data_IF_084541087386
#
_entry.id   IF_084541087386
#
_cell.length_a   1.000
_cell.length_b   1.000
_cell.length_c   1.000
_cell.angle_alpha   90.00
_cell.angle_beta   90.00
_cell.angle_gamma   90.00
#
_symmetry.space_group_name_H-M   'P 1'
#
loop_
_entity.id
_entity.type
_entity.pdbx_description
1 polymer ?
#
# COMPACT_ATOMS: atom_id res chain seq x y z
N UNK A 1 -13.28 0.15 -13.14
CA UNK A 1 -13.39 0.16 -11.54
C UNK A 1 -12.75 1.52 -11.46
N UNK A 2 -13.23 2.85 -11.00
CA UNK A 2 -12.50 3.95 -10.65
C UNK A 2 -11.51 3.76 -9.11
N UNK A 3 -10.27 4.33 -8.83
CA UNK A 3 -9.61 4.44 -7.97
C UNK A 3 -9.07 5.90 -7.86
N UNK A 4 -9.38 6.34 -6.74
CA UNK A 4 -8.75 7.98 -6.49
C UNK A 4 -7.54 7.75 -5.59
N UNK A 5 -6.55 8.91 -6.03
CA UNK A 5 -4.90 8.37 -4.48
C UNK A 5 -5.48 9.98 -3.88
N UNK A 6 -5.62 10.29 -2.47
CA UNK A 6 -5.84 11.04 -2.22
C UNK A 6 -4.25 11.77 -1.19
N UNK A 7 -3.61 12.63 -2.34
CA UNK A 7 -2.25 12.92 -2.38
C UNK A 7 -2.31 13.97 -1.04
N UNK A 8 -2.59 14.06 -0.01
CA UNK A 8 -2.76 15.00 1.06
C UNK A 8 -1.05 15.50 1.90
N UNK A 9 -1.12 16.61 1.97
CA UNK A 9 -0.37 17.16 3.02
C UNK A 9 -1.05 16.93 4.70
N UNK A 10 -0.29 16.01 5.29
CA UNK A 10 -0.59 15.61 6.49
C UNK A 10 -0.50 17.24 7.71
N UNK A 11 -1.69 17.23 8.59
CA UNK A 11 -1.32 18.26 9.54
C UNK A 11 -0.81 17.17 11.17
N UNK A 12 -0.48 18.01 12.02
CA UNK A 12 0.03 17.88 13.21
C UNK A 12 -1.07 16.92 14.08
N UNK A 13 -2.16 17.01 14.03
CA UNK A 13 -3.12 15.79 14.80
C UNK A 13 -4.13 15.10 14.13
N UNK A 14 -4.54 13.98 14.35
CA UNK A 14 -5.26 13.12 13.63
C UNK A 14 -6.77 13.92 14.03
N UNK A 15 -7.21 14.45 14.64
CA UNK A 15 -8.52 15.61 14.35
C UNK A 15 -8.65 16.56 13.36
N UNK A 16 -7.14 17.10 12.81
CA UNK A 16 -7.34 17.93 11.55
C UNK A 16 -7.32 17.06 10.54
N UNK A 17 -6.51 16.05 10.47
CA UNK A 17 -6.12 14.78 9.40
C UNK A 17 -7.49 14.60 8.96
N UNK A 18 -8.54 14.06 9.73
CA UNK A 18 -9.66 13.62 9.56
C UNK A 18 -11.05 14.58 9.25
N UNK A 19 -10.77 15.96 9.27
CA UNK A 19 -11.59 16.82 9.24
C UNK A 19 -11.03 17.03 7.24
N UNK A 20 -9.68 17.01 6.70
CA UNK A 20 -9.27 17.26 5.84
C UNK A 20 -9.78 15.90 4.50
N UNK A 21 -9.53 14.72 5.34
CA UNK A 21 -9.92 13.56 4.80
C UNK A 21 -11.06 13.57 4.42
N UNK A 22 -12.31 13.80 5.19
CA UNK A 22 -13.55 13.95 4.89
C UNK A 22 -13.93 15.04 3.61
N UNK A 23 -13.26 15.84 3.46
CA UNK A 23 -13.50 16.85 2.26
C UNK A 23 -13.01 15.99 1.21
N UNK A 24 -11.73 15.03 1.21
CA UNK A 24 -10.67 15.08 -0.28
C UNK A 24 -11.73 13.56 -0.90
N UNK A 25 -12.04 12.53 0.19
CA UNK A 25 -13.00 11.47 0.15
C UNK A 25 -14.21 12.24 -1.00
N UNK A 26 -15.37 13.08 -0.45
CA UNK A 26 -16.30 13.77 -1.02
C UNK A 26 -16.33 13.98 -1.84
N UNK A 27 -14.93 14.64 -2.75
CA UNK A 27 -14.57 15.22 -3.90
C UNK A 27 -14.34 13.95 -4.49
N UNK A 28 -13.64 13.06 -4.50
CA UNK A 28 -13.08 11.80 -4.86
C UNK A 28 -14.62 10.46 -5.20
N UNK A 29 -15.34 11.12 -4.36
CA UNK A 29 -16.73 10.28 -4.84
C UNK A 29 -17.19 11.30 -5.95
N UNK A 30 -17.14 12.91 -5.75
CA UNK A 30 -18.17 13.41 -7.10
C UNK A 30 -17.30 13.13 -8.21
N UNK A 31 -16.05 13.04 -8.64
CA UNK A 31 -15.32 12.62 -9.49
C UNK A 31 -15.67 10.77 -9.84
N UNK A 32 -16.66 10.35 -9.24
CA UNK A 32 -17.03 9.01 -9.38
C UNK A 32 -16.17 7.64 -8.90
N UNK A 33 -15.59 7.90 -7.76
CA UNK A 33 -14.81 6.71 -7.08
C UNK A 33 -15.71 5.74 -6.93
N UNK A 34 -14.64 4.67 -6.60
CA UNK A 34 -15.56 3.25 -5.97
C UNK A 34 -14.37 2.91 -5.26
N UNK A 35 -13.32 2.93 -5.11
CA UNK A 35 -11.70 3.18 -4.21
C UNK A 35 -11.44 4.59 -4.00
N UNK A 36 -11.46 4.75 -2.85
CA UNK A 36 -10.17 5.92 -2.12
C UNK A 36 -9.15 5.32 -1.19
N UNK A 37 -7.88 5.91 -1.87
CA UNK A 37 -6.34 5.33 -0.79
C UNK A 37 -5.86 6.70 -0.77
N UNK A 38 -6.17 6.48 1.09
CA UNK A 38 -5.18 7.45 1.70
C UNK A 38 -3.57 6.63 1.69
N UNK A 39 -2.49 7.88 1.98
CA UNK A 39 -1.47 7.71 2.11
C UNK A 39 -1.06 6.96 3.24
N UNK A 40 0.69 6.88 3.05
CA UNK A 40 1.52 6.22 4.76
C UNK A 40 1.19 7.28 5.75
N UNK A 41 1.11 6.99 7.29
CA UNK A 41 1.08 7.95 8.40
C UNK A 41 -0.18 9.00 7.69
N UNK A 42 -1.29 8.96 7.70
CA UNK A 42 -1.99 9.65 6.89
C UNK A 42 -3.10 10.76 7.89
N UNK A 43 -2.60 10.09 9.42
CA UNK A 43 -2.84 10.57 10.38
C UNK A 43 -2.61 11.68 11.86
N UNK A 44 -0.86 11.56 11.02
CA UNK A 44 0.21 12.12 11.82
C UNK A 44 1.23 12.43 11.24
N UNK A 45 2.34 13.34 11.07
CA UNK A 45 3.69 13.49 10.89
C UNK A 45 4.15 12.46 10.67
N UNK A 46 5.06 12.50 9.74
CA UNK A 46 5.96 10.96 9.59
C UNK A 46 7.04 11.16 10.02
N UNK A 47 7.25 11.02 11.66
CA UNK A 47 8.16 11.16 12.83
C UNK A 47 8.04 9.92 14.00
N UNK A 48 9.19 9.35 14.48
CA UNK A 48 9.06 8.75 15.80
C UNK A 48 8.19 9.10 16.81
N UNK A 49 8.77 10.11 16.84
CA UNK A 49 7.75 10.56 18.58
C UNK A 49 5.70 10.78 18.37
N UNK A 50 5.71 11.48 17.17
CA UNK A 50 4.39 11.62 16.60
C UNK A 50 3.95 9.90 16.29
N UNK A 51 4.32 9.16 16.20
CA UNK A 51 4.04 7.56 15.86
C UNK A 51 3.52 7.04 16.93
N UNK A 52 4.22 7.30 18.34
CA UNK A 52 3.88 6.92 19.61
C UNK A 52 2.94 8.05 19.86
N UNK A 53 2.32 9.34 19.84
CA UNK A 53 1.96 10.12 20.48
C UNK A 53 0.73 9.78 20.08
N UNK A 54 0.48 9.87 18.64
CA UNK A 54 -0.75 9.49 17.95
C UNK A 54 -0.81 7.71 17.74
N UNK A 55 -0.59 7.11 18.55
CA UNK A 55 -0.81 5.74 18.31
C UNK A 55 -2.26 5.14 19.26
N UNK A 56 -2.51 4.47 17.74
CA UNK A 56 -3.96 4.44 18.03
C UNK A 56 -4.68 3.29 18.25
N UNK A 57 -5.83 2.72 18.82
CA UNK A 57 -6.41 1.37 18.67
C UNK A 57 -7.10 1.08 17.63
N UNK A 58 -7.43 -0.21 16.89
CA UNK A 58 -8.55 -0.55 16.18
C UNK A 58 -10.01 -0.04 16.34
N UNK A 59 -10.56 0.32 17.36
CA UNK A 59 -11.61 1.18 17.39
C UNK A 59 -11.67 2.52 17.52
N UNK A 60 -10.35 3.08 17.36
CA UNK A 60 -10.24 5.00 17.95
C UNK A 60 -11.64 5.41 17.17
N UNK A 61 -11.86 6.26 17.57
CA UNK A 61 -12.57 7.37 16.65
C UNK A 61 -12.34 7.79 15.15
N UNK A 62 -11.05 8.45 15.32
CA UNK A 62 -10.22 8.51 13.72
C UNK A 62 -10.66 7.23 12.73
N UNK A 63 -10.52 5.76 13.23
CA UNK A 63 -10.82 4.78 12.03
C UNK A 63 -12.07 4.85 12.21
N UNK A 64 -13.19 4.78 13.13
CA UNK A 64 -14.73 4.84 13.17
C UNK A 64 -15.51 5.87 12.28
N UNK A 65 -14.62 7.01 11.77
CA UNK A 65 -15.08 8.22 11.50
C UNK A 65 -14.13 8.09 9.74
N UNK A 66 -13.60 7.03 9.10
CA UNK A 66 -12.83 6.42 8.09
C UNK A 66 -14.26 5.47 7.41
N UNK A 67 -14.67 5.01 8.89
CA UNK A 67 -15.75 3.44 8.49
C UNK A 67 -16.81 4.42 7.95
N UNK A 68 -17.42 5.54 8.88
CA UNK A 68 -18.61 6.09 8.58
C UNK A 68 -18.72 6.98 7.61
N UNK A 69 -17.38 7.59 6.41
CA UNK A 69 -17.18 8.07 5.51
C UNK A 69 -17.42 6.93 4.63
N UNK A 70 -16.86 5.59 4.48
CA UNK A 70 -17.02 4.61 3.78
C UNK A 70 -18.38 4.44 3.50
N UNK A 71 -18.96 4.34 4.43
CA UNK A 71 -20.62 3.96 4.50
C UNK A 71 -21.21 4.83 4.07
N UNK A 72 -21.47 6.65 4.53
CA UNK A 72 -22.10 7.17 3.77
C UNK A 72 -21.96 7.92 2.56
N UNK A 73 -20.77 7.95 2.47
CA UNK A 73 -20.33 7.87 0.88
C UNK A 73 -20.17 6.80 -0.29
N UNK A 74 -20.89 5.55 0.27
CA UNK A 74 -21.11 4.33 -0.42
C UNK A 74 -19.14 3.91 -1.30
N UNK A 75 -17.98 4.53 -0.65
CA UNK A 75 -16.89 3.83 -1.12
C UNK A 75 -15.85 2.82 -0.43
N UNK A 76 -15.22 2.05 -1.06
CA UNK A 76 -14.29 1.38 -0.32
C UNK A 76 -13.30 2.20 0.20
N UNK A 77 -12.53 2.50 1.04
CA UNK A 77 -11.29 3.01 1.56
C UNK A 77 -10.55 2.42 2.20
N UNK A 78 -8.94 2.67 1.99
CA UNK A 78 -7.92 2.00 2.39
C UNK A 78 -7.74 3.34 3.11
N UNK A 79 -7.76 2.94 4.93
CA UNK A 79 -6.79 4.27 5.08
C UNK A 79 -5.52 3.89 5.20
N UNK A 80 -4.58 4.25 4.63
CA UNK A 80 -3.48 4.65 4.62
C UNK A 80 -2.38 3.78 5.24
N UNK A 81 -1.50 4.49 5.88
CA UNK A 81 -0.98 3.72 7.26
C UNK A 81 -1.77 4.56 8.61
N UNK A 82 -1.74 3.64 10.06
CA UNK A 82 -1.90 5.05 10.68
C UNK A 82 -1.01 3.92 11.93
N UNK A 83 -0.38 4.40 12.76
CA UNK A 83 0.39 3.80 13.99
C UNK A 83 -0.74 3.14 15.11
N UNK A 84 -0.77 1.82 14.80
CA UNK A 84 -1.85 1.05 15.28
C UNK A 84 -0.89 0.44 16.72
N UNK A 85 -1.52 0.53 17.98
CA UNK A 85 -1.58 0.35 19.33
C UNK A 85 -1.80 -1.20 19.62
N UNK A 86 -1.16 -2.20 19.76
CA UNK A 86 -1.66 -3.62 19.93
C UNK A 86 -0.73 -4.20 20.44
N UNK A 87 -1.00 -4.59 22.32
CA UNK A 87 -0.53 -5.66 22.77
C UNK A 87 0.24 -5.67 23.35
N UNK A 88 0.66 -3.94 23.34
CA UNK A 88 2.13 -3.39 24.11
C UNK A 88 2.85 -3.44 22.69
N UNK A 89 2.72 -3.16 21.69
CA UNK A 89 3.76 -2.78 20.36
C UNK A 89 2.80 -1.67 19.37
N UNK A 90 3.85 -1.31 18.34
CA UNK A 90 3.10 -0.41 17.91
C UNK A 90 3.68 -0.79 16.30
N UNK A 91 2.45 -0.45 15.52
CA UNK A 91 2.58 -1.33 14.11
C UNK A 91 2.34 -0.36 12.87
N UNK A 92 3.34 -0.04 11.72
CA UNK A 92 2.71 0.83 10.67
C UNK A 92 1.48 0.13 9.95
N UNK A 93 -0.11 0.43 10.26
CA UNK A 93 -1.04 -0.34 9.72
C UNK A 93 -2.04 0.18 8.55
N UNK A 94 -2.33 0.09 7.72
CA UNK A 94 -3.10 -0.02 6.52
C UNK A 94 -4.50 -0.91 6.38
N UNK A 95 -5.84 -0.06 7.13
CA UNK A 95 -7.06 -0.80 7.35
C UNK A 95 -7.44 -0.53 6.02
N UNK A 96 -8.60 -1.38 5.59
CA UNK A 96 -9.71 -1.34 4.18
C UNK A 96 -10.94 -1.73 4.99
N UNK A 97 -11.94 -0.62 4.67
CA UNK A 97 -13.37 -0.51 4.70
C UNK A 97 -13.75 -0.79 3.55
N UNK A 98 -14.72 -1.67 3.82
CA UNK A 98 -15.91 -1.83 2.08
C UNK A 98 -17.30 -0.27 1.97
N UNK A 99 -17.68 -0.38 1.22
CA UNK A 99 -18.62 0.25 0.75
C UNK A 99 -19.53 0.54 2.09
N UNK A 100 -19.80 -0.41 2.71
CA UNK A 100 -21.23 -0.58 4.02
C UNK A 100 -20.17 0.24 5.09
N UNK A 101 -18.89 0.57 5.18
CA UNK A 101 -17.87 0.84 6.13
C UNK A 101 -18.09 -0.71 7.21
N UNK A 102 -18.04 -1.57 6.88
CA UNK A 102 -17.32 -2.64 7.40
C UNK A 102 -15.94 -2.99 7.15
N UNK A 103 -15.32 -3.31 8.61
CA UNK A 103 -14.03 -3.32 7.88
C UNK A 103 -13.88 -4.98 7.21
N UNK A 104 -12.95 -4.95 6.23
CA UNK A 104 -12.72 -6.19 5.56
C UNK A 104 -11.48 -6.86 5.75
N UNK A 105 -10.12 -5.45 6.15
CA UNK A 105 -8.88 -6.69 6.68
C UNK A 105 -8.00 -5.35 6.79
N UNK A 106 -7.04 -5.78 7.63
CA UNK A 106 -5.55 -4.67 7.53
C UNK A 106 -4.76 -5.60 7.61
N UNK A 107 -3.41 -4.78 6.75
CA UNK A 107 -1.80 -5.07 6.93
C UNK A 107 -1.14 -4.48 7.72
N UNK A 108 -0.43 -4.98 8.44
CA UNK A 108 0.93 -4.00 9.64
C UNK A 108 2.13 -4.52 8.52
N UNK A 109 2.60 -3.15 8.26
CA UNK A 109 3.45 -3.13 6.98
C UNK A 109 4.75 -4.14 7.84
N UNK A 110 5.66 -5.05 6.38
CA UNK A 110 6.43 -6.42 7.24
C UNK A 110 7.61 -5.97 6.96
N UNK A 111 8.09 -4.46 6.05
CA UNK A 111 8.86 -4.21 6.22
C UNK A 111 9.65 -3.29 6.68
N UNK A 112 10.34 -2.57 7.48
CA UNK A 112 10.49 -1.02 8.64
C UNK A 112 11.18 -0.43 7.91
N UNK A 113 11.17 0.63 7.57
CA UNK A 113 11.85 1.39 6.59
C UNK A 113 13.11 2.17 7.92
N UNK A 114 14.71 1.49 7.54
CA UNK A 114 15.59 2.01 8.34
C UNK A 114 16.62 2.45 7.46
N UNK A 115 17.13 3.53 7.36
CA UNK A 115 17.97 4.33 6.62
C UNK A 115 18.92 5.21 6.91
N UNK A 116 20.34 5.04 6.60
CA UNK A 116 21.14 5.72 7.03
C UNK A 116 22.55 5.64 6.32
N UNK A 117 21.95 6.96 5.28
CA UNK A 117 22.86 7.33 3.79
C UNK A 117 23.67 8.51 4.60
N UNK A 118 24.98 8.20 4.24
CA UNK A 118 26.02 9.05 4.98
C UNK A 118 26.19 10.63 4.26
N UNK A 119 26.01 11.76 4.93
CA UNK A 119 25.53 12.84 4.16
C UNK A 119 24.31 13.22 4.04
N UNK A 120 23.58 12.36 4.07
CA UNK A 120 21.75 12.09 3.58
C UNK A 120 21.07 11.70 4.82
N UNK A 121 19.57 11.13 4.42
CA UNK A 121 18.78 11.02 5.48
C UNK A 121 19.35 9.56 5.80
N UNK A 122 18.88 10.13 7.70
CA UNK A 122 19.03 9.20 8.72
C UNK A 122 17.57 8.86 8.92
N UNK A 123 17.25 7.94 9.29
CA UNK A 123 15.68 7.58 9.95
C UNK A 123 15.58 6.44 10.01
N UNK A 124 15.12 5.94 11.35
CA UNK A 124 14.91 4.45 11.83
C UNK A 124 13.42 4.24 12.58
N UNK A 125 12.65 3.13 11.41
CA UNK A 125 10.90 2.99 11.99
C UNK A 125 11.23 1.72 12.80
N UNK A 126 12.39 0.95 13.27
CA UNK A 126 12.42 0.05 13.71
C UNK A 126 12.49 0.76 15.96
N UNK A 127 12.94 1.64 15.66
CA UNK A 127 12.93 2.25 17.02
C UNK A 127 11.45 2.51 17.49
N UNK A 128 10.79 2.42 17.05
CA UNK A 128 8.90 2.71 16.97
C UNK A 128 8.09 1.72 16.77
N UNK A 129 8.31 1.43 15.85
CA UNK A 129 7.27 0.01 15.25
C UNK A 129 7.88 -1.53 15.44
N UNK A 130 7.01 -2.32 15.37
CA UNK A 130 7.21 -3.74 15.13
C UNK A 130 6.75 -4.23 13.71
N UNK A 131 7.32 -5.19 13.17
CA UNK A 131 7.28 -5.50 12.14
C UNK A 131 6.18 -6.70 11.96
N UNK A 132 4.88 -6.38 10.65
CA UNK A 132 4.10 -7.45 10.67
C UNK A 132 4.93 -8.63 9.94
N UNK A 133 3.24 -9.31 10.13
CA UNK A 133 4.05 -11.04 9.35
C UNK A 133 2.94 -11.45 8.27
N UNK A 134 2.23 -10.81 7.39
CA UNK A 134 1.15 -11.15 6.61
C UNK A 134 1.46 -10.57 5.52
N UNK A 135 0.99 -11.95 4.38
CA UNK A 135 0.79 -11.40 2.93
C UNK A 135 -0.84 -10.95 2.84
N UNK A 136 -0.84 -10.29 2.71
CA UNK A 136 -2.69 -9.50 2.63
C UNK A 136 -3.10 -9.19 1.67
N UNK A 137 -3.91 -9.91 1.28
CA UNK A 137 -5.09 -9.53 0.07
C UNK A 137 -6.24 -9.47 0.45
N UNK A 138 -7.24 -9.08 -0.21
CA UNK A 138 -8.76 -8.66 0.07
C UNK A 138 -10.04 -8.80 -1.19
N UNK A 139 -11.14 -9.58 -1.09
CA UNK A 139 -12.18 -9.16 -2.31
C UNK A 139 -12.65 -8.11 -2.42
N UNK A 140 -12.98 -7.58 -3.79
CA UNK A 140 -13.90 -6.58 -4.06
C UNK A 140 -15.11 -7.45 -4.72
N UNK A 141 -16.22 -6.36 -5.44
CA UNK A 141 -16.85 -6.38 -6.53
C UNK A 141 -16.15 -6.87 -7.84
N UNK A 142 -14.81 -5.96 -8.13
CA UNK A 142 -14.31 -6.04 -9.30
C UNK A 142 -12.87 -6.96 -9.02
N UNK A 143 -12.83 -7.33 -8.36
CA UNK A 143 -11.85 -8.35 -7.77
C UNK A 143 -10.48 -8.68 -6.95
N UNK A 144 -9.71 -9.24 -6.76
CA UNK A 144 -8.94 -9.58 -6.04
C UNK A 144 -8.12 -8.69 -5.73
N UNK A 145 -7.55 -7.87 -4.79
CA UNK A 145 -5.99 -7.10 -4.84
C UNK A 145 -5.27 -7.44 -3.61
N UNK A 146 -4.17 -6.73 -3.26
CA UNK A 146 -2.82 -7.36 -2.48
C UNK A 146 -2.82 -5.89 -1.84
N UNK A 147 -2.18 -5.30 -0.82
CA UNK A 147 -2.52 -4.40 -0.03
C UNK A 147 -0.79 -4.51 1.10
N UNK A 148 0.13 -3.30 0.91
CA UNK A 148 1.27 -3.65 0.94
C UNK A 148 1.19 -1.97 1.34
N UNK A 149 2.54 -1.73 2.37
CA UNK A 149 2.74 -0.53 3.04
C UNK A 149 4.34 -0.03 2.62
N UNK A 150 4.54 1.58 1.47
CA UNK A 150 5.99 1.78 1.13
C UNK A 150 6.82 0.78 1.36
N UNK A 151 7.43 0.86 2.66
CA UNK A 151 9.08 -0.09 2.13
C UNK A 151 9.23 -1.24 1.41
N UNK A 152 7.83 -2.02 1.62
CA UNK A 152 7.27 -3.18 1.70
C UNK A 152 7.89 -3.54 -0.32
N UNK A 153 7.32 -2.33 -0.81
CA UNK A 153 7.35 -2.51 -2.33
C UNK A 153 9.07 -2.83 -3.09
N UNK A 154 9.97 -2.74 -1.88
CA UNK A 154 11.41 -3.14 -2.44
C UNK A 154 11.63 -4.36 -2.79
N UNK A 155 10.77 -5.46 -1.82
CA UNK A 155 10.84 -6.41 -1.74
C UNK A 155 9.81 -7.11 -2.74
N UNK A 156 10.81 -7.80 -3.72
CA UNK A 156 10.17 -8.47 -5.13
C UNK A 156 9.30 -9.91 -4.36
N UNK A 157 9.78 -10.21 -3.49
CA UNK A 157 8.98 -11.63 -3.09
C UNK A 157 7.72 -11.77 -2.55
N UNK A 158 7.18 -10.27 -1.87
CA UNK A 158 6.26 -10.09 -1.35
C UNK A 158 5.16 -9.75 -2.03
N UNK A 159 5.47 -9.09 -3.62
CA UNK A 159 4.70 -8.18 -4.31
C UNK A 159 4.25 -9.42 -5.19
N UNK A 160 5.28 -10.85 -5.11
CA UNK A 160 5.47 -12.15 -6.31
C UNK A 160 4.31 -12.80 -5.56
N UNK A 161 4.61 -12.85 -4.02
CA UNK A 161 3.70 -13.91 -3.15
C UNK A 161 1.56 -13.38 -3.68
N UNK A 162 1.82 -12.19 -3.26
CA UNK A 162 0.47 -11.20 -3.67
C UNK A 162 -0.18 -11.89 -5.01
N UNK A 163 1.06 -11.65 -5.85
CA UNK A 163 0.54 -11.81 -7.77
C UNK A 163 0.33 -13.85 -7.68
N UNK A 164 0.68 -14.43 -7.00
CA UNK A 164 0.67 -15.90 -6.71
C UNK A 164 -0.91 -16.53 -6.18
N UNK A 165 -1.41 -15.25 -5.20
CA UNK A 165 -2.60 -15.50 -4.47
C UNK A 165 -3.52 -15.02 -5.77
N UNK A 166 -3.41 -14.37 -7.17
CA UNK A 166 -3.92 -13.95 -7.92
C UNK A 166 -4.70 -12.75 -7.75
N UNK A 167 -4.30 -11.75 -7.08
CA UNK A 167 -4.51 -10.17 -7.33
C UNK A 167 -4.40 -9.59 -8.83
N UNK A 168 -5.26 -8.63 -8.91
CA UNK A 168 -5.19 -7.91 -10.15
C UNK A 168 -4.46 -6.50 -9.93
N UNK A 169 -4.57 -6.07 -8.46
CA UNK A 169 -3.82 -5.19 -8.59
C UNK A 169 -3.21 -4.80 -6.74
N UNK A 170 -1.85 -4.26 -6.78
CA UNK A 170 -1.51 -4.19 -5.67
C UNK A 170 -2.06 -2.76 -5.03
N UNK A 171 -2.35 -2.41 -4.04
CA UNK A 171 -2.25 -0.79 -3.48
C UNK A 171 -1.08 -0.63 -2.42
N UNK A 172 -0.91 0.35 -2.26
CA UNK A 172 0.43 0.47 -1.56
C UNK A 172 0.47 2.34 -1.35
N UNK A 173 -0.47 2.45 0.03
CA UNK A 173 0.26 3.63 0.39
C UNK A 173 1.51 3.81 0.49
N UNK A 174 2.12 4.87 0.55
CA UNK A 174 3.46 5.31 0.83
C UNK A 174 4.42 6.58 1.12
N UNK A 175 5.10 6.52 1.20
CA UNK A 175 5.69 8.17 2.00
C UNK A 175 7.32 8.09 1.34
N UNK A 176 7.64 8.18 0.32
CA UNK A 176 9.16 7.90 0.03
C UNK A 176 9.69 9.43 -0.38
N UNK A 177 11.06 9.68 0.18
CA UNK A 177 11.24 10.73 0.87
C UNK A 177 12.48 11.59 -0.35
N UNK A 178 12.95 12.65 0.04
CA UNK A 178 13.58 13.17 -1.62
C UNK A 178 14.64 12.77 -1.74
N UNK A 179 15.71 11.65 -1.03
CA UNK A 179 16.26 10.98 -1.31
C UNK A 179 16.48 10.11 -2.06
N UNK A 180 15.28 9.22 -1.70
CA UNK A 180 14.73 7.98 -2.53
C UNK A 180 13.59 7.80 -3.64
N UNK A 181 12.98 9.35 -3.22
CA UNK A 181 11.79 8.96 -4.09
C UNK A 181 12.10 9.44 -5.92
N UNK A 182 12.88 10.21 -5.77
CA UNK A 182 13.58 10.66 -7.59
C UNK A 182 14.21 9.54 -8.22
N UNK A 183 14.89 8.63 -7.44
CA UNK A 183 15.53 7.61 -7.73
C UNK A 183 14.95 6.26 -7.97
N UNK A 184 14.00 5.82 -7.52
CA UNK A 184 13.24 4.99 -6.73
C UNK A 184 11.36 4.81 -7.16
N UNK A 185 11.06 5.49 -6.87
CA UNK A 185 9.78 5.77 -6.52
C UNK A 185 8.78 5.01 -8.27
N UNK A 186 8.50 5.92 -9.52
CA UNK A 186 8.52 5.11 -10.54
C UNK A 186 8.90 3.70 -10.52
N UNK A 187 10.82 3.45 -10.58
CA UNK A 187 10.97 2.47 -11.33
C UNK A 187 10.19 1.17 -10.15
N UNK A 188 10.39 1.61 -9.17
CA UNK A 188 9.80 0.63 -8.09
C UNK A 188 8.09 0.08 -8.37
N UNK A 189 7.23 1.06 -8.61
CA UNK A 189 5.56 0.65 -9.36
C UNK A 189 5.63 0.15 -10.39
N UNK A 190 6.44 0.57 -11.23
CA UNK A 190 6.87 -0.20 -12.96
C UNK A 190 7.27 -1.28 -12.88
N UNK A 191 8.22 -1.90 -12.20
CA UNK A 191 8.93 -2.96 -12.37
C UNK A 191 7.46 -3.63 -11.56
N UNK A 192 7.13 -3.75 -10.61
CA UNK A 192 6.13 -4.42 -9.55
C UNK A 192 4.92 -4.91 -10.10
N UNK A 193 4.41 -4.09 -11.02
CA UNK A 193 3.53 -4.20 -12.49
C UNK A 193 3.94 -5.17 -13.16
N UNK A 194 4.97 -5.11 -14.14
CA UNK A 194 5.71 -5.84 -15.30
C UNK A 194 6.08 -7.33 -14.89
N UNK A 195 6.69 -7.41 -13.50
CA UNK A 195 7.04 -8.30 -12.97
C UNK A 195 5.69 -9.50 -12.24
N UNK A 196 4.98 -8.58 -11.98
CA UNK A 196 4.04 -9.30 -11.41
C UNK A 196 2.39 -9.38 -12.53
N UNK A 197 2.62 -8.48 -13.61
CA UNK A 197 1.32 -8.31 -14.50
C UNK A 197 0.21 -8.14 -13.70
N UNK A 198 -0.01 -7.17 -12.56
CA UNK A 198 -0.85 -6.61 -11.91
C UNK A 198 -0.51 -5.15 -12.20
N UNK A 199 -1.80 -4.10 -11.86
CA UNK A 199 -1.90 -2.86 -11.65
C UNK A 199 -1.36 -2.42 -10.31
N UNK A 200 -0.33 -1.45 -10.37
CA UNK A 200 0.04 -0.60 -9.05
C UNK A 200 -0.75 0.72 -8.73
N UNK A 201 -0.87 0.93 -7.80
CA UNK A 201 -1.81 2.05 -7.11
C UNK A 201 -1.18 2.65 -6.05
N UNK A 202 -0.12 3.99 -6.14
CA UNK A 202 0.36 4.30 -5.20
C UNK A 202 -0.08 5.70 -4.29
N UNK A 203 -0.49 5.38 -3.11
CA UNK A 203 -0.64 6.95 -2.82
C UNK A 203 0.47 7.57 -2.24
N UNK A 204 1.18 9.22 -1.74
CA UNK A 204 1.48 9.19 -1.58
C UNK A 204 1.24 10.25 -0.31
N UNK A 205 1.78 11.24 0.46
CA UNK A 205 1.66 12.23 0.88
C UNK A 205 1.94 13.36 0.12
N UNK A 206 1.69 14.92 -0.01
CA UNK A 206 2.27 15.62 -0.01
C UNK A 206 2.92 16.37 0.16
N UNK A 207 4.32 17.06 -0.62
CA UNK A 207 5.06 17.67 -0.01
C UNK A 207 5.03 18.90 0.96
N UNK A 208 5.46 18.91 1.81
CA UNK A 208 5.08 20.21 2.36
C UNK A 208 6.56 20.02 3.39
N UNK A 209 7.49 21.19 2.66
CA UNK A 209 8.54 22.26 2.93
C UNK A 209 8.94 22.40 4.29
N UNK A 210 7.61 22.71 5.45
CA UNK A 210 7.82 23.10 6.66
C UNK A 210 7.62 21.94 7.54
N UNK A 211 7.40 20.70 6.94
CA UNK A 211 7.56 19.37 8.32
C UNK A 211 9.14 19.36 7.83
N UNK A 212 9.58 18.02 8.68
CA UNK A 212 10.80 17.29 9.07
C UNK A 212 10.82 16.42 8.61
N UNK A 213 9.77 15.69 7.70
CA UNK A 213 10.07 14.85 6.43
C UNK A 213 9.51 15.61 5.39
N UNK A 214 10.27 15.48 4.37
CA UNK A 214 10.18 16.52 3.01
C UNK A 214 9.33 15.29 1.93
N UNK A 215 8.03 14.70 2.02
CA UNK A 215 7.81 13.59 0.92
C UNK A 215 8.24 13.65 -0.13
N UNK A 216 8.28 12.70 -0.98
CA UNK A 216 8.14 12.98 -2.79
C UNK A 216 7.15 13.17 -3.26
N UNK A 217 6.03 12.87 -2.67
CA UNK A 217 4.82 12.91 -3.43
C UNK A 217 4.59 12.06 -4.81
N UNK A 218 4.44 12.97 -5.51
CA UNK A 218 3.97 11.90 -7.09
C UNK A 218 3.20 10.38 -7.10
N UNK A 219 2.07 10.82 -6.40
CA UNK A 219 0.89 9.22 -6.36
C UNK A 219 0.99 8.67 -7.65
N UNK A 220 0.60 7.68 -7.93
CA UNK A 220 0.98 6.78 -9.32
C UNK A 220 0.29 5.64 -9.61
N UNK A 221 0.04 5.77 -10.39
CA UNK A 221 -0.97 4.30 -10.92
C UNK A 221 -0.36 4.02 -12.36
N UNK A 222 0.59 2.29 -12.83
CA UNK A 222 0.98 1.66 -13.06
C UNK A 222 -0.24 0.34 -13.50
N UNK A 223 0.43 0.36 -14.91
CA UNK A 223 -0.77 -0.95 -15.78
C UNK A 223 0.00 -2.02 -15.69
N UNK A 224 0.08 -3.17 -16.08
CA UNK A 224 -0.02 -4.98 -15.72
C UNK A 224 1.36 -5.07 -16.96
N UNK A 225 1.92 -4.00 -17.65
CA UNK A 225 2.72 -3.85 -19.08
C UNK A 225 4.14 -2.89 -18.33
N UNK A 226 3.64 -2.95 -16.99
CA UNK A 226 4.92 -1.41 -16.52
C UNK A 226 4.54 0.12 -16.83
N UNK A 227 3.83 0.13 -17.47
CA UNK A 227 3.48 1.78 -18.20
C UNK A 227 2.81 2.38 -16.95
N UNK A 228 3.08 3.73 -16.83
CA UNK A 228 2.80 4.58 -16.33
C UNK A 228 1.13 4.85 -16.75
N UNK A 229 0.02 4.92 -16.22
CA UNK A 229 -0.89 5.14 -16.34
C UNK A 229 -1.46 7.42 -16.58
N UNK A 230 -0.99 7.45 -15.27
CA UNK A 230 -0.99 8.57 -14.48
C UNK A 230 -0.36 8.64 -13.14
N UNK A 231 0.19 10.35 -13.24
CA UNK A 231 1.48 10.60 -12.04
C UNK A 231 1.16 11.82 -12.01
N UNK A 232 0.94 11.96 -10.20
CA UNK A 232 0.54 13.50 -10.02
C UNK A 232 1.81 13.67 -10.10
N UNK A 233 2.33 14.90 -9.54
CA UNK A 233 3.77 15.96 -8.98
C UNK A 233 3.49 16.30 -7.78
N UNK A 234 4.07 17.00 -7.01
CA UNK A 234 4.55 16.78 -5.48
C UNK A 234 3.10 17.57 -4.55
N UNK A 235 2.20 17.98 -5.58
CA UNK A 235 1.44 19.09 -4.60
C UNK A 235 -0.01 18.31 -4.17
N UNK A 236 -0.47 19.00 -3.26
CA UNK A 236 -1.86 18.20 -2.86
C UNK A 236 -3.07 18.28 -3.76
N UNK A 237 -3.67 17.13 -3.88
CA UNK A 237 -4.97 17.00 -5.15
C UNK A 237 -5.36 15.91 -4.51
N UNK A 238 -5.76 15.24 -5.89
CA UNK A 238 -6.50 13.74 -5.91
C UNK A 238 -6.42 13.56 -7.55
N UNK A 239 -6.05 12.11 -7.60
CA UNK A 239 -5.77 11.60 -8.72
C UNK A 239 -6.84 10.79 -8.77
N UNK A 240 -8.00 10.51 -9.69
CA UNK A 240 -8.72 9.45 -10.21
C UNK A 240 -8.51 8.94 -11.66
N UNK A 241 -8.34 7.71 -11.62
CA UNK A 241 -7.83 6.68 -12.43
C UNK A 241 -8.83 5.93 -12.76
N UNK A 242 -9.17 4.97 -14.25
CA UNK A 242 -10.28 3.65 -14.26
C UNK A 242 -9.18 2.61 -14.90
N UNK A 243 -9.21 1.58 -13.69
CA UNK A 243 -8.71 0.32 -13.51
C UNK A 243 -9.74 -0.90 -15.11
N UNK A 244 -9.22 -1.09 -15.77
CA UNK A 244 -9.53 -2.30 -16.46
C UNK A 244 -8.76 -3.78 -16.10
N UNK A 245 -9.47 -4.46 -15.09
CA UNK A 245 -9.19 -5.58 -15.15
C UNK A 245 -9.10 -6.90 -16.27
N UNK A 246 -9.39 -6.84 -17.37
CA UNK A 246 -9.39 -7.16 -18.72
C UNK A 246 -8.05 -7.24 -19.19
N UNK A 247 -7.59 -5.90 -18.73
CA UNK A 247 -5.90 -5.86 -19.60
C UNK A 247 -5.04 -6.81 -18.60
N UNK A 248 -5.10 -7.04 -16.97
CA UNK A 248 -4.46 -7.85 -16.28
C UNK A 248 -4.39 -9.31 -17.43
N UNK A 249 -5.84 -9.85 -17.62
CA UNK A 249 -5.50 -11.18 -18.45
C UNK A 249 -5.22 -11.23 -19.57
N UNK A 250 -5.32 -9.72 -20.41
CA UNK A 250 -4.94 -9.86 -21.65
C UNK A 250 -3.52 -9.88 -21.89
N UNK A 251 -2.17 -8.91 -20.94
CA UNK A 251 -0.90 -9.05 -20.99
C UNK A 251 -0.46 -10.87 -20.05
N UNK A 252 -1.36 -11.12 -19.47
CA UNK A 252 -0.62 -12.36 -18.83
C UNK A 252 -1.35 -13.42 -20.29
N UNK A 253 -1.87 -13.32 -21.17
CA UNK A 253 -2.09 -14.26 -21.81
C UNK A 253 -1.09 -14.08 -23.57
N UNK A 254 -0.38 -12.86 -23.18
CA UNK A 254 0.53 -12.15 -24.51
C UNK A 254 1.63 -12.30 -24.32
N UNK A 255 2.14 -12.37 -22.79
CA UNK A 255 3.24 -12.25 -21.72
C UNK A 255 3.25 -13.57 -20.51
N UNK A 256 3.14 -14.83 -20.98
CA UNK A 256 2.57 -15.29 -19.58
C UNK A 256 3.85 -15.42 -18.43
N UNK A 257 4.07 -14.97 -17.96
CA UNK A 257 5.53 -14.28 -16.87
C UNK A 257 5.38 -15.79 -15.91
N UNK A 258 4.36 -15.77 -14.74
CA UNK A 258 3.89 -16.42 -13.93
C UNK A 258 3.90 -17.75 -14.69
N UNK A 259 3.60 -18.03 -15.82
CA UNK A 259 3.25 -19.38 -15.99
C UNK A 259 4.82 -20.41 -16.70
N UNK A 260 5.69 -19.34 -16.78
CA UNK A 260 7.18 -19.30 -17.12
C UNK A 260 8.08 -19.56 -16.45
N UNK A 261 7.73 -19.06 -14.95
CA UNK A 261 8.39 -19.62 -13.52
C UNK A 261 8.93 -20.99 -13.36
N UNK A 262 10.31 -21.17 -13.21
CA UNK A 262 10.87 -22.33 -13.15
C UNK A 262 10.63 -22.98 -11.58
N UNK A 263 9.46 -23.22 -11.46
CA UNK A 263 9.18 -23.92 -9.91
C UNK A 263 9.96 -25.43 -9.56
N UNK A 264 10.39 -25.83 -10.53
CA UNK A 264 11.38 -26.86 -10.34
C UNK A 264 12.85 -26.83 -10.17
N UNK A 265 13.00 -25.36 -10.38
CA UNK A 265 14.44 -24.81 -10.03
C UNK A 265 14.54 -23.91 -8.50
N UNK A 266 13.08 -23.22 -8.46
CA UNK A 266 13.09 -22.01 -7.44
C UNK A 266 11.58 -21.88 -7.36
N UNK A 267 11.43 -21.19 -6.08
CA UNK A 267 9.88 -20.92 -5.58
C UNK A 267 10.29 -19.67 -4.51
N UNK A 268 8.74 -18.77 -4.35
CA UNK A 268 8.73 -17.94 -3.61
C UNK A 268 7.34 -18.65 -2.82
N UNK A 269 7.90 -18.66 -1.44
CA UNK A 269 6.72 -19.39 -0.56
C UNK A 269 6.72 -18.75 0.94
N UNK A 270 5.84 -18.85 1.37
CA UNK A 270 5.70 -18.46 2.80
C UNK A 270 5.72 -19.24 3.37
N UNK A 271 6.54 -19.04 5.02
CA UNK A 271 6.57 -20.27 5.86
C UNK A 271 5.80 -21.88 6.18
N UNK A 272 4.64 -21.00 6.52
CA UNK A 272 3.51 -21.88 6.37
C UNK A 272 3.43 -23.20 5.23
N UNK A 273 3.49 -22.39 3.94
CA UNK A 273 3.79 -23.00 2.70
C UNK A 273 4.65 -24.26 2.46
N UNK A 274 6.17 -23.47 3.07
CA UNK A 274 7.35 -24.05 2.75
C UNK A 274 7.12 -25.83 3.54
N UNK A 275 6.73 -25.56 4.78
CA UNK A 275 7.17 -27.14 5.12
C UNK A 275 6.27 -28.37 4.22
N UNK A 276 5.58 -27.73 3.47
CA UNK A 276 4.56 -28.42 2.42
C UNK A 276 5.58 -28.71 1.26
N UNK A 277 6.44 -27.81 0.73
CA UNK A 277 7.15 -27.97 -0.41
C UNK A 277 8.28 -28.79 -0.42
N UNK A 278 9.08 -28.48 1.04
CA UNK A 278 9.54 -29.13 1.79
C UNK A 278 9.66 -30.76 1.10
N UNK A 279 8.16 -31.38 1.97
CA UNK A 279 8.06 -32.91 2.03
C UNK A 279 7.84 -33.17 0.54
N UNK A 280 7.79 -31.99 -0.26
CA UNK A 280 7.56 -32.83 -1.88
C UNK A 280 8.83 -33.06 -2.43
N UNK A 281 9.67 -31.76 -2.23
CA UNK A 281 11.38 -32.25 -2.59
C UNK A 281 12.05 -33.61 -2.11
N UNK A 282 11.75 -33.65 -1.08
CA UNK A 282 12.41 -35.19 -0.41
C UNK A 282 11.78 -36.39 -0.94
N UNK A 283 11.01 -36.41 -1.59
CA UNK A 283 10.25 -37.61 -1.82
C UNK A 283 10.46 -37.88 -3.80
N UNK A 284 10.99 -36.79 -4.06
CA UNK A 284 11.62 -36.70 -5.46
C UNK A 284 13.32 -36.96 -5.55
N UNK A 285 14.07 -37.27 -4.68
CA UNK A 285 14.99 -37.11 -4.55
C UNK A 285 15.43 -38.55 -4.25
N UNK A 286 14.37 -39.79 -4.14
CA UNK A 286 14.76 -41.47 -3.88
C UNK A 286 13.75 -41.90 -4.85
N UNK A 287 13.47 -41.19 -6.16
CA UNK A 287 13.52 -42.16 -7.23
C UNK A 287 14.02 -42.35 -8.37
#
# INVERSE_FOLDING_TARGET
MKVSLLQMKTAATPAENIVKIKEMLKQAKAEGADMAILPEMCCCPYENNAFVEHAMERDSDFLKEIAASAKALGLYIVAGSVPLASKGKIYSASFVYDSKGEYVCAHRKTHLFDINVPGGQYFMESDTFTAGKDVTTFSTPWGKFGLIICYDIRFPELSRLLALEGVQAIIVPAAFNMTTGPAHWEMSFRMRALDNQVFMAGCAPARDMNSSYHAWGHSIVTDPWGSVIEQMDETEGILTVELDFDRVDAVRQQLPLLKHRRTDLYDVVTEETAGKARRNFTKGMFK
#
